data_IF_496125673808
#
_entry.id   IF_496125673808
#
_cell.length_a   1.000
_cell.length_b   1.000
_cell.length_c   1.000
_cell.angle_alpha   90.00
_cell.angle_beta   90.00
_cell.angle_gamma   90.00
#
_symmetry.space_group_name_H-M   'P 1'
#
loop_
_entity.id
_entity.type
_entity.pdbx_description
1 polymer ?
#
# COMPACT_ATOMS: atom_id res chain seq x y z
N UNK A 1 8.32 1.66 -10.81
CA UNK A 1 8.38 3.26 -11.27
C UNK A 1 8.16 3.46 -9.93
N UNK A 2 6.91 3.61 -9.18
CA UNK A 2 6.31 4.37 -7.54
C UNK A 2 7.25 4.31 -6.81
N UNK A 3 7.66 2.99 -6.42
CA UNK A 3 8.67 2.28 -5.78
C UNK A 3 9.59 2.97 -5.88
N UNK A 4 10.15 3.24 -7.02
CA UNK A 4 11.57 3.84 -7.62
C UNK A 4 11.58 4.85 -6.78
N UNK A 5 10.35 5.62 -7.64
CA UNK A 5 10.84 6.96 -7.37
C UNK A 5 10.40 7.58 -6.01
N UNK A 6 10.10 6.78 -5.12
CA UNK A 6 10.04 6.69 -4.05
C UNK A 6 11.32 6.86 -2.81
N UNK A 7 12.34 5.68 -3.47
CA UNK A 7 13.53 5.18 -2.87
C UNK A 7 14.10 6.24 -3.21
N UNK A 8 14.26 6.62 -4.43
CA UNK A 8 15.07 8.25 -5.01
C UNK A 8 14.48 9.71 -4.06
N UNK A 9 13.50 9.38 -3.97
CA UNK A 9 13.40 10.91 -2.59
C UNK A 9 13.79 10.57 -0.97
N UNK A 10 13.96 9.13 -0.87
CA UNK A 10 14.32 8.69 0.14
C UNK A 10 13.49 8.26 1.27
N UNK A 11 12.38 7.85 0.96
CA UNK A 11 10.74 7.22 1.17
C UNK A 11 11.75 5.92 1.56
N UNK A 12 11.13 5.68 3.07
CA UNK A 12 11.29 4.13 3.74
C UNK A 12 10.65 2.89 3.67
N UNK A 13 9.36 3.53 3.34
CA UNK A 13 7.96 3.01 3.23
C UNK A 13 6.92 3.56 2.38
N UNK A 14 6.37 2.55 1.45
CA UNK A 14 5.33 3.19 0.64
C UNK A 14 3.39 2.52 1.51
N UNK A 15 2.48 3.61 1.92
CA UNK A 15 1.60 2.82 2.39
C UNK A 15 0.30 3.41 1.13
N UNK A 16 -0.54 2.46 1.60
CA UNK A 16 -1.57 2.46 0.66
C UNK A 16 -2.74 2.19 1.24
N UNK A 17 -4.35 2.92 0.66
CA UNK A 17 -5.44 2.44 1.34
C UNK A 17 -6.25 1.73 -0.32
N UNK A 18 -7.17 0.71 0.61
CA UNK A 18 -8.42 0.17 -1.09
C UNK A 18 -9.12 -0.08 -0.53
N UNK A 19 -10.43 -0.03 -1.33
CA UNK A 19 -11.33 -0.60 -0.93
C UNK A 19 -11.71 -2.21 -1.02
N UNK A 20 -12.57 -2.98 -0.28
CA UNK A 20 -12.99 -4.46 -0.54
C UNK A 20 -13.85 -4.92 -1.53
N UNK A 21 -14.15 -4.30 -2.78
CA UNK A 21 -14.41 -4.49 -4.14
C UNK A 21 -13.37 -4.72 -4.79
N UNK A 22 -12.19 -4.02 -4.44
CA UNK A 22 -11.01 -4.01 -4.99
C UNK A 22 -10.29 -5.62 -5.01
N UNK A 23 -10.96 -6.65 -5.00
CA UNK A 23 -10.38 -7.87 -4.89
C UNK A 23 -9.16 -8.30 -5.96
N UNK A 24 -9.30 -7.63 -6.87
CA UNK A 24 -7.52 -7.48 -8.14
C UNK A 24 -6.88 -7.12 -7.44
N UNK A 25 -7.09 -5.40 -6.95
CA UNK A 25 -6.08 -4.80 -6.19
C UNK A 25 -5.66 -4.83 -5.06
N UNK A 26 -6.37 -5.96 -4.23
CA UNK A 26 -5.69 -6.37 -3.32
C UNK A 26 -4.59 -7.10 -3.25
N UNK A 27 -4.97 -8.58 -4.15
CA UNK A 27 -4.28 -9.89 -4.96
C UNK A 27 -2.83 -9.04 -5.37
N UNK A 28 -3.08 -8.46 -5.72
CA UNK A 28 -2.01 -7.69 -6.63
C UNK A 28 -1.04 -7.06 -5.32
N UNK A 29 -1.26 -6.48 -4.70
CA UNK A 29 -0.94 -5.44 -3.61
C UNK A 29 0.11 -6.63 -2.55
N UNK A 30 -0.51 -7.74 -2.22
CA UNK A 30 -0.23 -8.89 -1.50
C UNK A 30 0.98 -9.80 -2.58
N UNK A 31 1.11 -10.19 -3.48
CA UNK A 31 1.83 -10.44 -4.44
C UNK A 31 2.79 -9.51 -4.53
N UNK A 32 3.01 -7.79 -4.35
CA UNK A 32 4.23 -7.15 -4.60
C UNK A 32 5.00 -7.21 -3.58
N UNK A 33 4.40 -7.80 -2.07
CA UNK A 33 5.04 -7.94 -0.82
C UNK A 33 4.42 -6.77 -0.09
N UNK A 34 3.19 -5.88 -0.46
CA UNK A 34 2.77 -5.36 0.28
C UNK A 34 1.89 -6.01 1.91
N UNK A 35 2.12 -5.37 3.05
CA UNK A 35 1.92 -6.27 3.94
C UNK A 35 0.38 -5.52 4.65
N UNK A 36 -1.32 -6.45 5.20
CA UNK A 36 -2.08 -5.75 5.80
C UNK A 36 -1.57 -4.71 6.76
N UNK A 37 -2.14 -3.75 6.80
CA UNK A 37 -1.76 -3.22 8.38
C UNK A 37 -2.83 -2.53 9.04
N UNK A 38 -2.90 -2.43 10.05
CA UNK A 38 -3.73 -1.34 10.79
C UNK A 38 -4.31 -0.08 9.71
N UNK A 39 -5.62 0.43 10.27
CA UNK A 39 -5.75 1.79 9.77
C UNK A 39 -4.74 2.87 9.79
N UNK A 40 -4.19 3.26 8.76
CA UNK A 40 -3.33 4.33 8.69
C UNK A 40 -3.89 5.76 8.13
N UNK A 41 -5.43 5.70 7.67
CA UNK A 41 -6.51 6.81 7.46
C UNK A 41 -7.79 6.45 7.69
N UNK A 42 -8.90 7.41 7.98
CA UNK A 42 -9.87 7.31 7.96
C UNK A 42 -10.68 7.91 6.63
N UNK A 43 -10.43 7.35 5.51
CA UNK A 43 -10.75 8.04 4.31
C UNK A 43 -12.15 7.72 3.57
N UNK A 44 -13.11 8.07 3.29
CA UNK A 44 -14.44 7.55 3.11
C UNK A 44 -14.23 5.95 2.39
N UNK A 45 -13.42 5.49 1.96
CA UNK A 45 -13.22 4.58 1.08
C UNK A 45 -12.02 3.48 1.11
N UNK A 46 -11.43 3.91 2.49
CA UNK A 46 -10.70 2.93 2.87
C UNK A 46 -11.30 1.86 4.07
N UNK A 47 -10.76 0.75 3.01
CA UNK A 47 -10.95 -0.80 3.46
C UNK A 47 -10.18 -1.53 4.18
N UNK A 48 -8.82 -1.17 3.11
CA UNK A 48 -7.92 -1.95 3.60
C UNK A 48 -6.92 -1.14 3.72
N UNK A 49 -5.84 -1.09 4.16
CA UNK A 49 -4.40 -0.49 4.85
C UNK A 49 -3.52 -1.45 4.19
N UNK A 50 -2.41 -1.25 3.56
CA UNK A 50 -0.82 -1.86 3.08
C UNK A 50 -0.05 -1.05 3.53
N UNK A 51 1.63 -1.71 3.40
CA UNK A 51 2.65 -1.30 3.58
C UNK A 51 3.80 -2.08 3.26
N UNK A 52 4.35 -1.44 2.41
CA UNK A 52 5.99 -1.82 2.14
C UNK A 52 6.99 -1.15 2.59
N UNK A 53 8.12 -1.55 3.33
CA UNK A 53 9.03 -0.80 3.33
C UNK A 53 10.13 -0.96 2.45
N UNK A 54 10.90 -0.07 1.94
CA UNK A 54 11.48 -0.03 0.55
C UNK A 54 13.32 0.23 1.57
N UNK A 55 13.28 -1.24 1.35
CA UNK A 55 14.97 -1.09 1.63
C UNK A 55 15.56 -0.75 0.34
#
# INVERSE_FOLDING_TARGET
AAEDTARALGARRIVLDTRSDLVEARALYARLGYAETAPHNDSRYAEHWFAKSLA
#
